data_IF_327201368365
#
_entry.id   IF_327201368365
#
_cell.length_a   1.000
_cell.length_b   1.000
_cell.length_c   1.000
_cell.angle_alpha   90.00
_cell.angle_beta   90.00
_cell.angle_gamma   90.00
#
_symmetry.space_group_name_H-M   'P 1'
#
loop_
_entity.id
_entity.type
_entity.pdbx_description
1 polymer ?
#
# COMPACT_ATOMS: atom_id res chain seq x y z
N UNK A 1 6.27 24.54 12.04
CA UNK A 1 7.44 23.26 11.22
C UNK A 1 6.05 22.04 10.93
N UNK A 2 6.70 22.01 9.30
CA UNK A 2 5.55 21.03 8.88
C UNK A 2 5.90 19.78 9.07
N UNK A 3 4.64 18.96 9.84
CA UNK A 3 4.81 17.49 9.47
C UNK A 3 5.13 16.63 8.27
N UNK A 4 5.88 15.86 8.34
CA UNK A 4 5.84 15.23 7.18
C UNK A 4 4.65 13.88 7.39
N UNK A 5 3.76 13.11 6.56
CA UNK A 5 2.80 12.58 6.46
C UNK A 5 3.34 11.29 7.08
N UNK A 6 2.87 10.75 7.94
CA UNK A 6 3.32 9.49 8.24
C UNK A 6 2.77 8.27 7.44
N UNK A 7 1.74 8.05 7.14
CA UNK A 7 0.77 7.43 6.51
C UNK A 7 0.16 7.96 5.43
N UNK A 8 -0.26 7.40 3.88
CA UNK A 8 -0.95 7.33 3.22
C UNK A 8 -2.02 6.69 2.45
N UNK A 9 -2.84 6.87 2.13
CA UNK A 9 -3.91 5.60 1.35
C UNK A 9 -4.05 6.05 0.24
N UNK A 10 -3.84 4.52 -1.12
CA UNK A 10 -3.74 4.91 -2.49
C UNK A 10 -4.65 4.21 -2.78
N UNK A 11 -5.08 4.18 -3.83
CA UNK A 11 -6.13 3.33 -4.96
C UNK A 11 -4.71 2.17 -5.32
N UNK A 12 -5.37 0.79 -5.29
CA UNK A 12 -4.55 -0.18 -5.61
C UNK A 12 -5.71 -1.51 -6.74
N UNK A 13 -4.88 -2.15 -7.35
CA UNK A 13 -5.48 -3.35 -7.59
C UNK A 13 -5.07 -4.49 -7.17
N UNK A 14 -5.87 -5.74 -6.75
CA UNK A 14 -5.92 -6.47 -5.90
C UNK A 14 -6.03 -8.01 -6.74
N UNK A 15 -5.35 -8.89 -6.47
CA UNK A 15 -6.17 -10.33 -7.18
C UNK A 15 -6.73 -11.17 -6.17
N UNK A 16 -7.72 -11.81 -6.17
CA UNK A 16 -8.69 -13.11 -5.22
C UNK A 16 -7.31 -14.13 -6.05
N UNK A 17 -6.55 -14.87 -4.65
CA UNK A 17 -5.57 -15.97 -5.34
C UNK A 17 -6.61 -16.95 -5.83
N UNK A 18 -7.47 -17.35 -4.94
CA UNK A 18 -8.88 -18.60 -4.94
C UNK A 18 -9.78 -18.57 -6.02
N UNK A 19 -9.68 -17.55 -6.15
CA UNK A 19 -10.98 -17.25 -7.66
C UNK A 19 -10.50 -16.54 -8.37
N UNK A 20 -9.15 -15.96 -8.39
CA UNK A 20 -8.27 -15.76 -9.53
C UNK A 20 -8.99 -14.53 -10.29
N UNK A 21 -9.16 -13.31 -10.03
CA UNK A 21 -10.21 -12.29 -10.78
C UNK A 21 -9.68 -11.24 -9.80
N UNK A 22 -9.74 -9.70 -10.74
CA UNK A 22 -9.10 -8.98 -10.29
C UNK A 22 -10.74 -7.77 -9.50
N UNK A 23 -9.86 -6.91 -8.73
CA UNK A 23 -10.61 -6.28 -7.82
C UNK A 23 -9.93 -4.92 -6.96
N UNK A 24 -10.72 -3.88 -7.21
CA UNK A 24 -10.02 -2.36 -6.45
C UNK A 24 -9.80 -2.70 -5.11
N UNK A 25 -8.90 -2.08 -4.64
CA UNK A 25 -9.18 -1.95 -3.15
C UNK A 25 -7.92 -0.84 -2.65
N UNK A 26 -7.88 -0.70 -1.55
CA UNK A 26 -6.86 0.21 -0.96
C UNK A 26 -5.74 0.11 -0.16
N UNK A 27 -4.59 0.48 -0.74
CA UNK A 27 -3.33 0.45 0.17
C UNK A 27 -3.02 1.25 1.02
N UNK A 28 -1.97 1.08 2.08
CA UNK A 28 -2.14 1.98 2.84
C UNK A 28 -0.31 1.78 3.19
N UNK A 29 0.62 3.07 2.72
CA UNK A 29 1.86 3.13 2.86
C UNK A 29 2.14 3.73 3.77
N UNK A 30 3.51 3.81 4.56
CA UNK A 30 3.86 4.23 5.91
C UNK A 30 5.54 5.07 5.57
N UNK A 31 5.43 6.17 6.22
CA UNK A 31 6.55 6.93 5.57
C UNK A 31 7.77 6.11 6.69
N UNK A 32 8.96 6.37 5.63
CA UNK A 32 10.02 5.90 6.31
C UNK A 32 10.96 6.41 5.96
N UNK A 33 12.02 7.15 7.12
CA UNK A 33 13.51 7.46 6.95
C UNK A 33 14.03 6.96 6.06
N UNK A 34 14.76 7.19 4.88
CA UNK A 34 15.44 6.90 3.87
C UNK A 34 16.90 7.47 3.98
N UNK A 35 17.30 8.92 4.97
CA UNK A 35 18.61 8.96 5.17
C UNK A 35 18.68 10.54 4.62
N UNK A 36 20.09 11.36 3.91
CA UNK A 36 19.93 12.63 3.74
C UNK A 36 20.66 12.40 2.11
N UNK A 37 20.55 13.37 1.83
CA UNK A 37 20.91 13.36 0.35
C UNK A 37 20.90 14.73 -0.14
N UNK A 38 22.27 15.15 -0.31
CA UNK A 38 22.20 16.80 -1.07
C UNK A 38 22.02 17.44 0.00
N UNK A 39 21.45 17.46 1.69
CA UNK A 39 21.31 18.04 2.50
C UNK A 39 19.64 18.49 2.77
N UNK A 40 19.10 17.39 1.85
CA UNK A 40 17.87 17.28 1.99
C UNK A 40 17.43 15.61 2.36
N UNK A 41 16.15 15.64 3.50
CA UNK A 41 15.92 14.60 3.60
C UNK A 41 15.12 13.78 3.04
N UNK A 42 15.47 12.23 2.86
CA UNK A 42 14.89 11.76 1.80
C UNK A 42 13.51 10.89 2.50
N UNK A 43 12.39 10.88 1.74
CA UNK A 43 11.45 9.76 2.67
C UNK A 43 11.06 8.74 1.50
N UNK A 44 10.89 7.60 1.80
CA UNK A 44 10.42 6.73 1.44
C UNK A 44 9.21 6.26 1.75
N UNK A 45 8.17 5.80 0.76
CA UNK A 45 6.74 5.14 1.31
C UNK A 45 6.78 3.97 0.87
N UNK A 46 6.94 3.13 2.04
CA UNK A 46 6.82 1.54 2.07
C UNK A 46 5.58 0.87 2.38
N UNK A 47 5.08 -0.05 1.55
CA UNK A 47 3.55 -0.79 1.86
C UNK A 47 3.61 -1.35 3.38
N UNK A 48 2.34 -0.86 3.64
CA UNK A 48 2.01 -1.10 5.64
C UNK A 48 1.02 -2.08 5.02
N UNK A 49 -0.27 -1.68 6.33
CA UNK A 49 -1.15 -2.66 5.86
C UNK A 49 -2.61 -2.76 4.55
N UNK A 50 -2.79 -4.03 4.01
CA UNK A 50 -3.71 -4.17 2.91
C UNK A 50 -5.12 -3.51 3.39
N UNK A 51 -5.73 -3.01 2.49
CA UNK A 51 -6.83 -1.91 3.20
C UNK A 51 -7.96 -2.83 2.28
N UNK A 52 -7.77 -3.80 2.06
CA UNK A 52 -8.95 -4.67 1.00
C UNK A 52 -9.30 -6.00 1.40
N UNK A 53 -10.28 -6.82 0.95
CA UNK A 53 -10.50 -8.04 1.01
C UNK A 53 -10.92 -8.49 0.15
N UNK A 54 -11.20 -9.68 -0.27
CA UNK A 54 -12.42 -10.12 -1.68
C UNK A 54 -13.82 -10.04 -1.61
N UNK A 55 -14.29 -9.57 -2.60
CA UNK A 55 -15.39 -9.02 -2.43
C UNK A 55 -16.73 -10.34 -2.27
N UNK A 56 -15.78 -11.52 -3.03
CA UNK A 56 -17.21 -12.46 -2.39
C UNK A 56 -16.56 -13.19 -1.16
N UNK A 57 -15.21 -13.03 -0.69
CA UNK A 57 -15.20 -14.26 1.01
C UNK A 57 -14.04 -13.19 1.22
N UNK A 58 -14.76 -12.39 2.44
CA UNK A 58 -13.10 -11.76 3.12
C UNK A 58 -12.21 -12.87 3.64
N UNK A 59 -11.84 -14.05 3.41
CA UNK A 59 -11.08 -15.26 4.09
C UNK A 59 -10.29 -15.51 2.97
N UNK A 60 -10.69 -15.52 1.98
CA UNK A 60 -9.58 -15.47 0.60
C UNK A 60 -8.03 -14.93 0.42
N UNK A 61 -7.40 -15.23 0.14
CA UNK A 61 -5.95 -15.04 0.00
C UNK A 61 -5.84 -13.93 -1.23
N UNK A 62 -5.38 -12.92 -0.93
CA UNK A 62 -5.56 -11.53 -1.97
C UNK A 62 -3.65 -11.14 -2.06
N UNK A 63 -3.57 -10.67 -3.29
CA UNK A 63 -2.19 -10.47 -3.61
C UNK A 63 -2.65 -8.97 -3.99
N UNK A 64 -1.46 -7.90 -3.98
CA UNK A 64 -1.21 -6.66 -4.86
C UNK A 64 -0.57 -7.00 -5.74
N UNK A 65 -1.25 -6.24 -6.91
CA UNK A 65 -0.63 -6.41 -8.28
C UNK A 65 -0.13 -5.25 -8.66
N UNK A 66 1.03 -5.43 -9.07
CA UNK A 66 1.80 -3.78 -8.97
C UNK A 66 1.69 -3.69 -10.87
N UNK A 67 1.85 -2.28 -11.27
CA UNK A 67 2.24 -1.84 -12.66
C UNK A 67 3.69 -2.57 -13.01
#
# INVERSE_FOLDING_TARGET
MARLPKRKTEDATFRCLDEDFLFPGKMEYVAKDAGEEEGHRVIEWVPGLTKASCPHDPTHHIELVGD
#
